data_IF_778608213906
#
_entry.id   IF_778608213906
#
_cell.length_a   1.000
_cell.length_b   1.000
_cell.length_c   1.000
_cell.angle_alpha   90.00
_cell.angle_beta   90.00
_cell.angle_gamma   90.00
#
_symmetry.space_group_name_H-M   'P 1'
#
loop_
_entity.id
_entity.type
_entity.pdbx_description
1 polymer ?
#
# COMPACT_ATOMS: atom_id res chain seq x y z
N UNK A 1 -16.79 -59.89 38.15
CA UNK A 1 -17.42 -59.24 37.58
C UNK A 1 -17.53 -57.08 37.56
N UNK A 2 -17.18 -56.53 36.34
CA UNK A 2 -16.71 -55.77 36.37
C UNK A 2 -16.78 -54.59 37.58
N UNK A 3 -15.89 -53.94 37.99
CA UNK A 3 -15.95 -51.80 37.82
C UNK A 3 -14.63 -51.00 37.74
N UNK A 4 -14.39 -50.61 36.57
CA UNK A 4 -13.44 -49.49 35.82
C UNK A 4 -14.41 -48.67 36.74
N UNK A 5 -13.05 -47.70 36.92
CA UNK A 5 -13.29 -46.17 37.28
C UNK A 5 -11.50 -45.55 37.15
N UNK A 6 -11.74 -45.23 36.17
CA UNK A 6 -10.11 -44.26 35.51
C UNK A 6 -11.00 -42.66 35.80
N UNK A 7 -10.86 -41.91 36.92
CA UNK A 7 -11.03 -40.44 37.03
C UNK A 7 -9.77 -39.71 35.64
N UNK A 8 -9.98 -39.56 35.15
CA UNK A 8 -9.16 -38.34 34.26
C UNK A 8 -9.70 -37.23 33.88
N UNK A 9 -9.28 -36.16 34.93
CA UNK A 9 -9.16 -34.83 34.65
C UNK A 9 -9.43 -34.19 33.24
N UNK A 10 -10.40 -33.37 33.99
CA UNK A 10 -11.15 -31.99 32.89
C UNK A 10 -10.00 -31.45 32.06
N UNK A 11 -10.40 -31.30 31.05
CA UNK A 11 -9.53 -30.54 29.92
C UNK A 11 -10.24 -29.32 28.67
N UNK A 12 -11.22 -28.98 29.45
CA UNK A 12 -11.96 -27.84 28.52
C UNK A 12 -11.11 -27.05 27.63
N UNK A 13 -11.29 -27.72 26.27
CA UNK A 13 -11.16 -27.12 25.08
C UNK A 13 -11.24 -25.00 25.17
N UNK A 14 -10.39 -24.62 25.02
CA UNK A 14 -10.62 -22.99 25.24
C UNK A 14 -10.94 -22.41 23.86
N UNK A 15 -12.44 -21.22 23.99
CA UNK A 15 -13.18 -21.05 23.41
C UNK A 15 -12.35 -20.36 21.56
N UNK A 16 -11.11 -20.36 21.68
CA UNK A 16 -9.99 -19.51 21.07
C UNK A 16 -9.76 -20.44 19.74
N UNK A 17 -9.87 -21.73 19.82
CA UNK A 17 -9.49 -23.03 18.76
C UNK A 17 -10.74 -23.13 18.00
N UNK A 18 -11.99 -22.29 18.49
CA UNK A 18 -13.19 -21.83 17.64
C UNK A 18 -13.47 -21.40 16.17
N UNK A 19 -12.30 -20.11 16.56
CA UNK A 19 -12.20 -19.12 15.72
C UNK A 19 -11.53 -19.49 14.53
N UNK A 20 -10.02 -20.01 14.43
CA UNK A 20 -9.28 -20.61 14.08
C UNK A 20 -9.46 -21.32 12.71
N UNK A 21 -10.94 -21.93 12.78
CA UNK A 21 -11.53 -22.88 11.36
C UNK A 21 -12.51 -22.24 10.88
N UNK A 22 -12.84 -20.95 11.13
CA UNK A 22 -13.58 -20.48 10.39
C UNK A 22 -12.83 -19.13 9.43
N UNK A 23 -11.77 -19.00 9.33
CA UNK A 23 -10.74 -18.02 8.99
C UNK A 23 -10.10 -19.09 8.26
N UNK A 24 -9.77 -18.74 6.94
CA UNK A 24 -9.11 -19.65 6.10
C UNK A 24 -7.81 -19.04 6.10
N UNK A 25 -6.66 -19.81 6.69
CA UNK A 25 -5.19 -19.42 6.52
C UNK A 25 -4.69 -18.38 5.92
N UNK A 26 -4.72 -17.05 5.99
CA UNK A 26 -4.03 -16.31 4.93
C UNK A 26 -3.19 -16.39 4.16
N UNK A 27 -3.38 -17.03 3.13
CA UNK A 27 -1.59 -17.42 2.66
C UNK A 27 -0.89 -17.13 2.37
N UNK A 28 0.47 -16.60 2.98
CA UNK A 28 1.69 -16.21 2.80
C UNK A 28 2.13 -15.84 1.29
N UNK A 29 2.35 -14.67 1.36
CA UNK A 29 3.06 -14.61 -0.03
C UNK A 29 4.23 -15.33 -0.30
N UNK A 30 4.25 -15.36 -1.89
CA UNK A 30 5.22 -16.36 -2.26
C UNK A 30 6.90 -16.16 -2.10
N UNK A 31 7.33 -14.72 -1.85
CA UNK A 31 8.45 -14.85 -1.54
C UNK A 31 8.50 -15.20 0.01
N UNK A 32 8.14 -15.01 1.01
CA UNK A 32 7.93 -15.96 2.26
C UNK A 32 7.70 -16.89 2.44
N UNK A 33 6.88 -17.69 1.54
CA UNK A 33 7.19 -19.74 1.16
C UNK A 33 8.05 -19.81 0.44
N UNK A 34 8.95 -19.12 -0.01
CA UNK A 34 10.16 -19.71 -0.61
C UNK A 34 11.20 -19.13 0.19
N UNK A 35 11.70 -18.59 1.23
CA UNK A 35 12.56 -18.27 2.43
C UNK A 35 12.39 -19.33 3.60
N UNK A 36 11.03 -19.97 3.70
CA UNK A 36 10.68 -21.06 4.37
C UNK A 36 11.08 -22.57 3.71
N UNK A 37 11.20 -22.65 3.04
CA UNK A 37 11.82 -24.00 2.17
C UNK A 37 10.40 -24.48 1.76
N UNK A 38 9.31 -23.58 1.43
CA UNK A 38 8.22 -23.92 0.50
C UNK A 38 7.69 -25.87 0.98
N UNK A 39 7.17 -25.75 2.86
CA UNK A 39 6.23 -26.48 3.58
C UNK A 39 5.02 -26.64 2.77
N UNK A 40 4.42 -25.63 1.67
CA UNK A 40 3.33 -26.15 1.58
C UNK A 40 3.26 -26.71 -0.14
N UNK A 41 4.66 -27.40 -0.54
CA UNK A 41 5.02 -28.20 -1.81
C UNK A 41 4.52 -27.96 -3.16
N UNK A 42 4.18 -26.30 -2.88
CA UNK A 42 3.62 -25.89 -3.91
C UNK A 42 4.99 -25.88 -5.50
N UNK A 43 4.13 -25.97 -6.77
CA UNK A 43 5.30 -25.76 -8.02
C UNK A 43 5.76 -24.59 -7.61
N UNK A 44 7.04 -24.02 -8.49
CA UNK A 44 7.25 -22.22 -8.30
C UNK A 44 6.30 -21.79 -9.61
N UNK A 45 5.18 -22.69 -10.63
CA UNK A 45 4.52 -22.50 -11.32
C UNK A 45 3.02 -22.25 -10.79
N UNK A 46 2.81 -22.96 -9.27
CA UNK A 46 1.48 -22.75 -8.65
C UNK A 46 1.60 -21.27 -7.65
N UNK A 47 2.99 -20.78 -6.96
CA UNK A 47 3.31 -20.03 -6.44
C UNK A 47 3.75 -18.71 -7.28
N UNK A 48 3.62 -18.22 -8.85
CA UNK A 48 3.62 -17.39 -9.53
C UNK A 48 2.12 -17.35 -10.53
N UNK A 49 1.85 -19.06 -10.33
CA UNK A 49 0.50 -18.47 -11.73
C UNK A 49 -0.79 -18.18 -11.27
N UNK A 50 -1.45 -16.99 -10.24
CA UNK A 50 -2.25 -16.33 -10.36
C UNK A 50 -2.11 -14.93 -10.34
N UNK A 51 -0.70 -14.35 -10.98
CA UNK A 51 -0.55 -13.28 -10.82
C UNK A 51 -0.56 -12.60 -12.37
N UNK A 52 -1.82 -11.95 -12.41
CA UNK A 52 -2.54 -10.93 -13.86
C UNK A 52 -1.67 -10.11 -14.14
N UNK A 53 -0.22 -10.21 -14.49
CA UNK A 53 0.29 -9.29 -15.26
C UNK A 53 -0.20 -8.11 -15.87
N UNK A 54 -0.35 -7.42 -15.17
CA UNK A 54 -0.68 -5.44 -15.41
C UNK A 54 0.44 -4.94 -15.94
N UNK A 55 0.72 -4.41 -17.24
CA UNK A 55 1.74 -3.81 -17.39
C UNK A 55 1.90 -2.18 -16.20
N UNK A 56 3.17 -2.37 -16.23
CA UNK A 56 3.46 -1.27 -15.29
C UNK A 56 3.26 0.29 -15.96
N UNK A 57 3.03 0.65 -15.59
CA UNK A 57 2.14 2.41 -16.85
C UNK A 57 1.57 3.40 -15.37
N UNK A 58 2.26 4.49 -16.24
CA UNK A 58 1.51 5.58 -14.85
C UNK A 58 0.16 5.87 -15.48
N UNK A 59 -0.73 6.11 -14.67
CA UNK A 59 -2.27 6.76 -15.05
C UNK A 59 -2.19 7.80 -15.51
N UNK A 60 -3.36 8.36 -16.57
CA UNK A 60 -3.29 9.66 -16.63
C UNK A 60 -4.42 10.27 -15.38
N UNK A 61 -3.50 11.46 -15.03
CA UNK A 61 -3.81 12.24 -14.06
C UNK A 61 -5.52 12.97 -13.86
N UNK A 62 -6.13 12.32 -12.96
CA UNK A 62 -7.32 12.44 -12.91
C UNK A 62 -7.56 14.23 -12.82
N UNK A 63 -8.58 14.59 -13.87
CA UNK A 63 -8.73 16.24 -14.35
C UNK A 63 -9.22 17.02 -13.15
N UNK A 64 -10.02 16.48 -11.90
CA UNK A 64 -10.51 16.81 -11.21
C UNK A 64 -9.85 16.98 -9.65
N UNK A 65 -8.72 16.86 -9.50
CA UNK A 65 -8.00 16.76 -8.54
C UNK A 65 -7.60 18.69 -8.29
N UNK A 66 -7.23 18.55 -7.24
CA UNK A 66 -6.62 19.95 -6.36
C UNK A 66 -5.44 20.37 -7.52
N UNK A 67 -4.63 21.68 -7.29
CA UNK A 67 -3.54 22.34 -7.90
C UNK A 67 -2.62 21.26 -6.75
N UNK A 68 -2.58 21.58 -5.45
CA UNK A 68 -1.58 20.69 -4.63
C UNK A 68 -1.64 19.06 -4.59
N UNK A 69 -2.61 18.34 -5.13
CA UNK A 69 -2.81 16.85 -5.42
C UNK A 69 -2.00 16.72 -6.73
N UNK A 70 -2.30 17.37 -8.08
CA UNK A 70 -1.55 17.30 -9.01
C UNK A 70 -0.12 17.72 -8.98
N UNK A 71 0.22 18.31 -8.23
CA UNK A 71 2.10 18.83 -8.10
C UNK A 71 2.63 17.22 -7.01
N UNK A 72 1.71 16.90 -6.67
CA UNK A 72 2.31 15.30 -5.70
C UNK A 72 1.71 14.06 -6.60
N UNK A 73 1.00 14.26 -7.35
CA UNK A 73 1.06 13.26 -8.76
C UNK A 73 2.16 13.26 -9.40
N UNK A 74 2.51 14.37 -9.87
CA UNK A 74 3.42 14.11 -10.71
C UNK A 74 5.44 14.04 -9.95
N UNK A 75 5.08 14.25 -8.58
CA UNK A 75 6.46 14.06 -7.86
C UNK A 75 6.05 12.58 -7.53
N UNK A 76 5.26 11.87 -7.21
CA UNK A 76 5.33 10.71 -6.81
C UNK A 76 5.28 9.52 -7.92
N UNK A 77 4.41 9.90 -8.85
CA UNK A 77 4.25 8.86 -10.05
C UNK A 77 5.45 8.06 -10.85
N UNK A 78 6.47 9.20 -11.22
CA UNK A 78 7.99 8.49 -11.36
C UNK A 78 8.82 7.73 -10.53
N UNK A 79 8.40 7.89 -9.60
CA UNK A 79 8.82 6.95 -8.38
C UNK A 79 8.53 5.77 -8.31
N UNK A 80 6.91 5.51 -8.35
CA UNK A 80 6.12 4.33 -8.24
C UNK A 80 6.27 3.31 -9.67
N UNK A 81 6.38 4.16 -10.35
CA UNK A 81 7.04 3.60 -12.03
C UNK A 81 8.21 3.02 -11.71
N UNK A 82 9.59 3.86 -11.29
CA UNK A 82 10.69 3.43 -11.15
C UNK A 82 10.80 1.70 -10.39
N UNK A 83 9.99 2.13 -9.39
CA UNK A 83 9.91 0.62 -8.36
C UNK A 83 9.16 -0.95 -8.79
N UNK A 84 7.77 -0.15 -10.24
CA UNK A 84 7.48 -1.12 -10.61
C UNK A 84 6.09 -1.36 -10.29
N UNK A 85 5.70 -0.33 -9.61
CA UNK A 85 4.51 -1.03 -8.29
C UNK A 85 3.14 -0.58 -8.85
N UNK A 86 3.28 0.68 -9.99
CA UNK A 86 2.01 1.19 -10.36
C UNK A 86 1.90 1.18 -11.61
N UNK A 87 0.08 0.55 -11.72
CA UNK A 87 -0.65 0.48 -13.10
C UNK A 87 -1.80 1.45 -13.03
N UNK A 88 -2.18 1.39 -14.64
CA UNK A 88 -3.25 1.70 -14.96
C UNK A 88 -4.65 1.72 -14.16
N UNK A 89 -4.40 0.35 -12.96
CA UNK A 89 -5.86 0.18 -12.21
C UNK A 89 -5.62 1.19 -11.23
N UNK A 90 -4.00 1.05 -10.93
CA UNK A 90 -3.98 2.38 -9.60
C UNK A 90 -4.50 3.72 -9.39
N UNK A 91 -5.27 3.98 -10.65
CA UNK A 91 -5.53 5.35 -10.75
C UNK A 91 -6.53 6.14 -9.74
N UNK A 92 -7.55 5.54 -9.18
CA UNK A 92 -8.48 6.02 -8.21
C UNK A 92 -7.94 6.13 -6.81
N UNK A 93 -7.13 5.04 -6.58
CA UNK A 93 -6.42 4.83 -4.97
C UNK A 93 -5.42 6.03 -4.94
N UNK A 94 -4.21 6.28 -6.30
CA UNK A 94 -3.48 7.01 -6.56
C UNK A 94 -4.27 8.29 -6.31
N UNK A 95 -5.16 8.87 -7.01
CA UNK A 95 -6.01 10.07 -6.95
C UNK A 95 -6.51 9.95 -5.82
N UNK A 96 -6.87 9.61 -4.91
CA UNK A 96 -7.12 9.65 -3.83
C UNK A 96 -6.69 9.86 -2.44
N UNK A 97 -5.00 8.81 -2.79
CA UNK A 97 -3.96 9.44 -2.14
C UNK A 97 -3.34 11.15 -2.29
N UNK A 98 -3.32 11.22 -3.68
CA UNK A 98 -3.04 12.67 -4.17
C UNK A 98 -3.86 14.17 -3.46
N UNK A 99 -5.28 13.34 -3.84
CA UNK A 99 -6.29 14.24 -2.96
C UNK A 99 -6.18 14.35 -1.37
N UNK A 100 -5.56 13.66 -0.74
CA UNK A 100 -5.62 13.72 0.80
C UNK A 100 -4.37 14.68 0.79
N UNK A 101 -3.75 14.25 0.36
CA UNK A 101 -1.97 15.08 0.59
C UNK A 101 -2.47 16.30 0.25
N UNK A 102 -3.27 16.95 -1.00
CA UNK A 102 -3.88 18.34 -1.41
C UNK A 102 -4.25 19.04 -0.22
N UNK A 103 -5.51 18.51 0.13
CA UNK A 103 -6.49 19.03 1.41
C UNK A 103 -5.21 19.02 2.36
N UNK A 104 -4.46 18.13 2.78
CA UNK A 104 -3.87 18.53 4.58
C UNK A 104 -2.71 19.36 4.27
N UNK A 105 -2.22 19.71 2.27
CA UNK A 105 -1.02 20.67 2.35
C UNK A 105 -1.55 22.26 2.50
N UNK A 106 -3.32 22.23 2.22
CA UNK A 106 -3.80 23.58 2.30
C UNK A 106 -4.04 23.82 3.92
N UNK A 107 -4.48 23.01 4.73
CA UNK A 107 -4.78 22.87 5.94
C UNK A 107 -3.88 23.45 6.67
N UNK A 108 -2.40 22.83 6.36
CA UNK A 108 -1.11 22.88 6.78
C UNK A 108 -0.90 24.02 7.03
N UNK A 109 -0.82 24.59 5.64
CA UNK A 109 -0.39 26.50 5.08
C UNK A 109 -0.91 27.04 6.25
N UNK A 110 -2.50 26.81 6.18
CA UNK A 110 -3.24 27.79 7.16
C UNK A 110 -2.90 27.70 8.60
N UNK A 111 -2.93 26.13 8.98
CA UNK A 111 -2.81 26.09 10.28
C UNK A 111 -1.07 26.78 10.71
N UNK A 112 -0.13 26.40 9.63
CA UNK A 112 1.13 27.38 10.06
C UNK A 112 1.05 28.51 10.38
N UNK A 113 0.18 29.46 9.15
CA UNK A 113 -0.42 31.13 9.08
C UNK A 113 -0.81 31.48 10.76
N UNK A 114 -2.01 30.74 11.06
CA UNK A 114 -2.68 31.17 12.17
C UNK A 114 -1.84 30.92 13.62
N UNK A 115 -0.91 29.94 13.84
CA UNK A 115 0.17 29.71 14.71
C UNK A 115 1.26 30.50 14.81
N UNK A 116 1.35 31.18 13.64
CA UNK A 116 3.09 31.88 13.64
C UNK A 116 3.21 32.76 12.62
N UNK A 117 2.37 33.75 12.09
CA UNK A 117 1.85 34.20 11.03
C UNK A 117 2.00 35.72 12.13
N UNK A 118 1.26 36.88 10.95
CA UNK A 118 1.64 38.14 12.07
C UNK A 118 0.39 37.87 12.56
N UNK A 119 0.38 38.69 14.50
CA UNK A 119 -1.05 38.40 15.00
C UNK A 119 -1.13 36.63 15.44
N UNK A 120 -0.31 35.72 15.13
CA UNK A 120 -0.30 33.91 16.07
C UNK A 120 -0.41 34.21 16.82
N UNK A 121 -1.14 32.62 17.10
CA UNK A 121 -2.17 32.65 18.25
C UNK A 121 -1.80 31.03 19.43
N UNK A 122 -0.10 30.91 18.34
CA UNK A 122 0.46 29.60 18.58
C UNK A 122 -0.59 28.63 18.73
N UNK A 123 -0.27 27.55 19.80
CA UNK A 123 -1.19 26.60 19.87
C UNK A 123 -2.69 27.02 19.98
N UNK A 124 -3.17 28.05 20.71
CA UNK A 124 -4.38 28.69 20.43
C UNK A 124 -5.35 28.67 19.62
N UNK A 125 -4.58 28.48 18.33
CA UNK A 125 -4.95 28.87 17.21
C UNK A 125 -5.84 27.31 16.20
N UNK A 126 -5.36 25.91 16.83
CA UNK A 126 -6.14 25.02 16.91
C UNK A 126 -7.02 24.80 18.23
N UNK A 127 -7.31 25.52 19.01
CA UNK A 127 -8.77 25.23 20.03
C UNK A 127 -9.89 26.10 19.55
N UNK A 128 -10.90 26.08 19.55
CA UNK A 128 -12.00 26.84 19.14
C UNK A 128 -12.63 26.94 20.62
N UNK A 129 -13.30 27.77 21.52
CA UNK A 129 -14.55 27.91 22.33
C UNK A 129 -15.81 28.11 21.72
N UNK A 130 -16.97 27.15 22.37
CA UNK A 130 -17.95 27.22 21.85
C UNK A 130 -18.35 28.03 22.84
N UNK A 131 -19.90 28.38 22.49
CA UNK A 131 -20.44 29.37 23.09
C UNK A 131 -20.70 29.04 24.75
N UNK A 132 -20.83 27.73 25.25
CA UNK A 132 -20.88 27.38 26.69
C UNK A 132 -19.44 27.92 27.17
N UNK A 133 -18.15 27.96 26.88
CA UNK A 133 -17.27 28.27 27.21
C UNK A 133 -16.21 27.23 27.29
N UNK A 134 -16.53 26.10 26.77
CA UNK A 134 -16.19 24.97 26.54
C UNK A 134 -15.12 24.78 25.66
N UNK A 135 -13.50 24.26 26.01
CA UNK A 135 -12.71 24.54 25.05
C UNK A 135 -12.30 23.04 24.26
N UNK A 136 -12.50 23.07 22.55
CA UNK A 136 -12.34 21.82 22.21
C UNK A 136 -11.29 22.14 20.81
N UNK A 137 -10.94 21.08 20.16
CA UNK A 137 -10.20 20.72 19.31
C UNK A 137 -10.97 21.78 17.93
N UNK A 138 -10.12 22.85 16.95
CA UNK A 138 -11.05 22.92 16.05
C UNK A 138 -10.90 22.59 15.08
N UNK A 139 -12.36 23.03 14.65
CA UNK A 139 -12.58 22.16 13.07
C UNK A 139 -11.76 22.02 12.23
N UNK A 140 -10.81 22.77 11.72
CA UNK A 140 -9.82 22.98 10.60
C UNK A 140 -9.18 21.74 11.16
N UNK A 141 -8.13 21.91 12.88
CA UNK A 141 -7.37 20.82 13.01
C UNK A 141 -7.81 19.00 12.78
N UNK A 142 -9.15 19.29 12.90
CA UNK A 142 -9.78 18.15 13.11
C UNK A 142 -9.70 17.50 11.84
N UNK A 143 -10.24 18.81 10.81
CA UNK A 143 -10.08 18.33 9.38
C UNK A 143 -8.57 17.85 9.02
N UNK A 144 -7.68 18.38 9.11
CA UNK A 144 -6.56 18.21 8.71
C UNK A 144 -6.03 17.01 9.71
N UNK A 145 -6.15 16.28 10.74
CA UNK A 145 -5.80 15.48 10.94
C UNK A 145 -6.42 14.09 10.36
N UNK A 146 -7.53 14.25 9.98
CA UNK A 146 -8.33 13.14 9.04
C UNK A 146 -7.70 13.43 7.66
N UNK A 147 -7.06 14.45 7.23
CA UNK A 147 -6.37 14.19 5.62
C UNK A 147 -5.29 13.48 6.05
N UNK A 148 -4.61 14.09 6.83
CA UNK A 148 -3.07 13.19 6.92
C UNK A 148 -3.53 11.49 6.88
N UNK A 149 -4.31 11.41 8.11
CA UNK A 149 -5.10 9.92 8.50
C UNK A 149 -5.38 9.02 6.87
N UNK A 150 -5.98 10.06 6.26
CA UNK A 150 -6.24 9.01 4.67
C UNK A 150 -5.30 9.05 4.28
N UNK A 151 -4.35 10.01 4.24
CA UNK A 151 -3.18 10.06 3.31
C UNK A 151 -2.23 8.97 3.92
N UNK A 152 -2.01 8.65 5.36
CA UNK A 152 -1.24 7.58 5.60
C UNK A 152 -1.79 6.01 5.16
N UNK A 153 -2.96 6.22 4.99
CA UNK A 153 -3.80 4.81 4.94
C UNK A 153 -3.30 4.39 3.35
N UNK A 154 -3.62 5.39 2.34
CA UNK A 154 -3.42 4.93 0.82
C UNK A 154 -1.81 4.79 1.17
N UNK A 155 -1.05 5.79 1.67
CA UNK A 155 0.54 5.62 1.64
C UNK A 155 1.10 4.03 1.93
N UNK A 156 0.61 3.07 2.60
CA UNK A 156 0.82 2.35 3.16
C UNK A 156 0.46 1.12 2.05
N UNK A 157 -0.53 1.51 1.24
CA UNK A 157 -0.74 0.42 -0.17
C UNK A 157 0.68 0.63 -1.56
N UNK A 158 0.67 1.92 -1.34
CA UNK A 158 1.78 2.02 -2.38
C UNK A 158 3.40 1.83 -1.50
N UNK A 159 3.27 1.51 -0.99
CA UNK A 159 4.60 1.01 -0.05
C UNK A 159 5.57 2.25 -0.03
N UNK A 160 5.14 3.77 0.07
CA UNK A 160 5.61 4.94 0.50
C UNK A 160 5.97 5.39 2.19
N UNK A 161 5.78 4.20 2.91
CA UNK A 161 5.98 4.25 4.38
C UNK A 161 7.57 3.82 3.97
N UNK A 162 8.17 3.83 4.93
CA UNK A 162 9.51 2.64 5.39
C UNK A 162 9.10 1.21 6.17
N UNK A 163 7.99 1.19 6.67
CA UNK A 163 6.96 -0.17 7.04
C UNK A 163 6.62 -0.41 6.40
N UNK A 164 5.96 0.19 5.17
CA UNK A 164 5.62 -1.22 4.16
C UNK A 164 6.50 -0.86 3.57
N UNK A 165 8.03 -0.63 3.06
CA UNK A 165 8.67 -1.47 1.98
C UNK A 165 9.07 -2.48 2.35
N UNK A 166 8.93 -2.53 3.89
CA UNK A 166 10.16 -4.03 4.53
C UNK A 166 8.58 -5.07 4.08
N UNK A 167 7.60 -4.90 4.43
CA UNK A 167 6.40 -5.77 4.08
C UNK A 167 5.87 -6.27 2.96
N UNK A 168 6.41 -5.17 1.81
CA UNK A 168 6.15 -5.18 0.21
C UNK A 168 7.37 -5.52 -0.61
N UNK A 169 8.03 -6.77 -0.24
CA UNK A 169 8.98 -7.22 -1.05
C UNK A 169 8.09 -7.91 -2.31
N UNK A 170 6.74 -8.48 -1.82
CA UNK A 170 5.54 -9.15 -2.91
C UNK A 170 5.31 -8.20 -3.40
N UNK A 171 5.55 -6.42 -3.66
CA UNK A 171 5.02 -5.68 -4.75
C UNK A 171 5.88 -5.54 -5.94
N UNK A 172 7.18 -5.58 -5.81
CA UNK A 172 7.60 -5.47 -7.07
C UNK A 172 7.67 -6.66 -7.95
N UNK A 173 6.81 -6.54 -9.77
CA UNK A 173 6.72 -7.19 -10.56
C UNK A 173 8.42 -7.63 -10.33
N UNK A 174 8.94 -8.54 -9.83
CA UNK A 174 10.37 -9.29 -10.63
C UNK A 174 10.51 -9.67 -11.81
N UNK A 175 11.62 -9.62 -12.55
CA UNK A 175 11.62 -10.50 -14.26
C UNK A 175 11.66 -11.83 -13.97
N UNK A 176 10.47 -12.71 -14.17
CA UNK A 176 10.65 -14.19 -14.58
C UNK A 176 12.40 -15.00 -14.61
N UNK A 177 12.49 -15.40 -13.81
CA UNK A 177 13.80 -16.54 -14.50
C UNK A 177 13.99 -16.80 -16.02
N UNK A 178 14.64 -16.26 -16.88
CA UNK A 178 14.42 -16.58 -18.18
C UNK A 178 13.80 -15.86 -19.37
N UNK A 179 13.37 -14.64 -18.62
CA UNK A 179 13.06 -13.65 -19.59
C UNK A 179 14.15 -12.73 -19.28
N UNK A 180 15.11 -12.64 -19.68
CA UNK A 180 15.75 -11.43 -20.02
C UNK A 180 15.52 -10.16 -21.08
N UNK A 181 15.05 -9.43 -20.32
CA UNK A 181 15.07 -7.57 -21.50
C UNK A 181 16.13 -7.54 -21.32
N UNK A 182 17.52 -8.34 -21.73
CA UNK A 182 18.55 -7.75 -22.48
C UNK A 182 18.36 -7.29 -23.54
N UNK A 183 18.78 -5.82 -23.73
CA UNK A 183 18.52 -5.19 -24.95
C UNK A 183 19.51 -6.00 -26.07
N UNK A 184 20.80 -6.61 -25.76
CA UNK A 184 21.50 -7.35 -26.82
C UNK A 184 20.80 -8.99 -27.15
N UNK A 185 19.70 -9.53 -26.13
CA UNK A 185 19.29 -10.53 -26.91
C UNK A 185 17.79 -10.71 -27.99
N UNK A 186 17.36 -9.70 -28.04
CA UNK A 186 16.49 -8.72 -29.06
C UNK A 186 17.54 -8.20 -30.15
N UNK A 187 18.41 -7.83 -30.29
CA UNK A 187 19.23 -8.02 -31.20
C UNK A 187 19.88 -9.27 -31.95
N UNK A 188 19.94 -10.20 -31.39
CA UNK A 188 20.09 -11.48 -31.69
C UNK A 188 19.29 -12.07 -32.23
N UNK A 189 18.21 -12.30 -31.60
CA UNK A 189 16.90 -12.90 -32.26
C UNK A 189 16.59 -12.13 -33.44
N UNK A 190 16.48 -10.79 -33.28
CA UNK A 190 16.25 -10.08 -34.84
C UNK A 190 17.09 -10.30 -35.65
N UNK A 191 18.31 -10.50 -35.50
CA UNK A 191 19.18 -11.16 -37.05
C UNK A 191 19.40 -12.15 -37.40
N UNK A 192 18.13 -13.00 -36.71
CA UNK A 192 17.90 -14.42 -37.87
C UNK A 192 17.29 -14.44 -39.15
N UNK A 193 16.72 -13.15 -39.30
CA UNK A 193 16.18 -12.87 -40.71
C UNK A 193 17.01 -11.85 -41.36
N UNK A 194 17.97 -12.53 -42.29
CA UNK A 194 18.86 -12.28 -43.33
C UNK A 194 18.46 -12.47 -44.85
N UNK A 195 17.22 -11.46 -45.48
CA UNK A 195 16.77 -12.27 -46.81
C UNK A 195 18.00 -12.54 -47.36
N UNK A 196 18.05 -14.31 -48.10
CA UNK A 196 18.87 -14.61 -49.15
C UNK A 196 18.88 -14.06 -50.16
N UNK A 197 19.76 -13.22 -50.77
CA UNK A 197 19.74 -12.53 -52.29
C UNK A 197 19.68 -13.82 -52.81
N UNK A 198 18.93 -13.77 -54.46
CA UNK A 198 18.71 -15.14 -54.90
C UNK A 198 19.83 -14.36 -56.55
#
# INVERSE_FOLDING_TARGET
>A
MLFMTAGNREGGVSPDRALELIMGRNRLPSNVHMLRGNPSKLSEGELAGDSVRVPVQIPACPSHLGPDARAEWKRITPHLMAAGIVTELDRAALAAYCQAWGEWSVLERKVKELMFGDGGRGAEALIDVTPSGYKQVSAMAQARDRALDRMLRFAKEFGLTPASRIASTAGQQLPLPGVLDDPMENFLSAGASLPRAS
#
